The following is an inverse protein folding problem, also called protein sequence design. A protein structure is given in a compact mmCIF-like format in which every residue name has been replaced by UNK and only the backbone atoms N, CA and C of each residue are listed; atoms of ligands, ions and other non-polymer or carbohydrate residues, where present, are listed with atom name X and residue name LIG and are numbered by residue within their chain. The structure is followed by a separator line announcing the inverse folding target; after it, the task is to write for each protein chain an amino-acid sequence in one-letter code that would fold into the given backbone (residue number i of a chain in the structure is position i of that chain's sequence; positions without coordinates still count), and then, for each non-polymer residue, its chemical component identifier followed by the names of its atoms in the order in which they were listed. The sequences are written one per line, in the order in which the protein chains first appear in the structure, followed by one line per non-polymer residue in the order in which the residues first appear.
data_IF_916890263201
#
_entry.id   IF_916890263201
#
_cell.length_a   1.000
_cell.length_b   1.000
_cell.length_c   1.000
_cell.angle_alpha   90.00
_cell.angle_beta   90.00
_cell.angle_gamma   90.00
#
_symmetry.space_group_name_H-M   'P 1'
#
loop_
_entity.id
_entity.type
_entity.pdbx_description
1 polymer ?
#
# COMPACT_ATOMS: atom_id res chain seq x y z
N UNK A 1 -20.40 31.71 54.76
CA UNK A 1 -20.05 29.60 55.55
C UNK A 1 -19.24 28.98 54.26
N UNK A 2 -17.53 29.12 54.49
CA UNK A 2 -16.89 28.99 53.65
C UNK A 2 -16.66 27.12 53.33
N UNK A 3 -16.37 27.06 52.15
CA UNK A 3 -16.10 25.68 52.02
C UNK A 3 -14.85 26.10 51.31
N UNK A 4 -13.11 25.70 51.40
CA UNK A 4 -12.37 25.28 50.84
C UNK A 4 -11.99 24.61 49.80
N UNK A 5 -11.53 24.82 48.37
CA UNK A 5 -10.77 24.18 47.25
C UNK A 5 -9.51 24.44 47.90
N UNK A 6 -9.19 22.83 47.88
CA UNK A 6 -7.51 22.12 47.30
C UNK A 6 -7.25 21.90 46.01
N UNK A 7 -6.15 23.09 45.92
CA UNK A 7 -5.48 23.30 44.55
C UNK A 7 -4.64 21.92 44.69
N UNK A 8 -4.37 20.81 43.76
CA UNK A 8 -3.27 19.86 43.72
C UNK A 8 -2.80 20.19 42.66
N UNK A 9 -1.43 20.55 42.21
CA UNK A 9 -0.23 21.43 41.55
C UNK A 9 0.04 19.68 40.81
N UNK A 10 0.58 20.08 39.64
CA UNK A 10 0.97 18.99 38.96
C UNK A 10 2.69 19.16 38.72
N UNK A 11 3.83 18.46 38.38
CA UNK A 11 5.13 18.69 38.47
C UNK A 11 5.06 19.47 37.38
N UNK A 12 5.90 20.82 37.38
CA UNK A 12 6.49 21.69 36.43
C UNK A 12 7.83 20.74 35.76
N UNK A 13 7.83 20.06 34.60
CA UNK A 13 9.60 19.68 34.20
C UNK A 13 9.86 20.71 33.33
N UNK A 14 10.84 21.45 34.38
CA UNK A 14 11.45 22.14 33.52
C UNK A 14 13.54 21.72 33.06
N UNK A 15 13.85 21.45 31.50
CA UNK A 15 14.96 20.56 31.30
C UNK A 15 14.92 21.69 30.68
N UNK A 16 16.23 22.36 30.83
CA UNK A 16 16.87 23.84 29.88
C UNK A 16 18.40 23.09 29.46
N UNK A 17 18.09 22.28 27.76
CA UNK A 17 19.49 22.60 27.30
C UNK A 17 19.76 23.17 26.44
N UNK A 18 21.10 23.56 27.17
CA UNK A 18 22.21 25.18 26.21
C UNK A 18 22.78 24.13 25.27
N UNK A 19 22.50 24.27 24.44
CA UNK A 19 23.66 23.84 22.93
C UNK A 19 24.73 24.83 22.58
N UNK A 20 25.59 24.92 22.61
CA UNK A 20 26.32 25.48 22.61
C UNK A 20 26.70 25.89 20.63
N UNK A 21 26.70 27.19 20.65
CA UNK A 21 26.76 27.54 19.16
C UNK A 21 27.02 27.28 18.18
N UNK A 22 28.16 26.04 18.12
CA UNK A 22 29.33 25.58 17.47
C UNK A 22 28.90 24.60 16.96
N UNK A 23 28.48 23.09 17.04
CA UNK A 23 28.64 21.88 16.42
C UNK A 23 27.58 21.66 15.24
N UNK A 24 27.87 21.19 14.24
CA UNK A 24 27.12 20.96 13.07
C UNK A 24 25.98 19.59 13.74
N UNK A 25 25.52 19.69 12.90
CA UNK A 25 23.81 18.95 13.18
C UNK A 25 24.34 17.20 12.73
N UNK A 26 25.09 17.16 11.97
CA UNK A 26 25.63 15.53 11.95
C UNK A 26 26.39 14.78 13.12
N UNK A 27 26.95 15.73 14.01
CA UNK A 27 27.61 15.18 15.34
C UNK A 27 26.66 14.99 16.41
N UNK A 28 25.72 15.69 16.86
CA UNK A 28 24.92 15.57 17.56
C UNK A 28 23.82 14.09 17.51
N UNK A 29 23.71 13.97 15.62
CA UNK A 29 23.07 12.86 16.01
C UNK A 29 23.74 11.21 15.91
N UNK A 30 25.03 11.49 15.69
CA UNK A 30 26.02 10.66 15.85
C UNK A 30 26.57 10.15 17.43
N UNK A 31 26.29 11.22 18.02
CA UNK A 31 26.87 10.89 19.32
C UNK A 31 25.40 10.07 20.04
N UNK A 32 24.37 10.70 19.25
CA UNK A 32 22.75 10.16 20.13
C UNK A 32 23.19 8.48 19.64
N UNK A 33 23.10 8.17 18.44
CA UNK A 33 23.05 6.78 18.20
C UNK A 33 24.66 5.66 18.52
N UNK A 34 25.58 6.70 19.09
CA UNK A 34 26.38 6.11 19.73
C UNK A 34 26.01 5.85 21.15
N UNK A 35 25.46 6.62 21.55
CA UNK A 35 25.33 6.34 23.41
C UNK A 35 23.85 5.73 23.67
N UNK A 36 23.05 5.19 22.36
CA UNK A 36 22.14 4.23 22.42
C UNK A 36 22.52 2.89 21.98
N UNK A 37 23.84 2.87 22.11
CA UNK A 37 24.26 1.13 21.39
C UNK A 37 25.34 0.93 22.65
N UNK A 38 25.68 1.70 23.89
CA UNK A 38 26.55 1.14 24.31
C UNK A 38 25.44 0.91 26.22
N UNK A 39 24.87 1.16 26.25
CA UNK A 39 23.90 0.52 27.58
C UNK A 39 22.74 -0.25 27.20
N UNK A 40 23.05 -1.29 26.51
CA UNK A 40 22.39 -2.31 26.33
C UNK A 40 22.45 -3.34 27.60
N UNK A 41 22.04 -3.15 29.00
CA UNK A 41 22.50 -4.47 29.41
C UNK A 41 22.28 -5.62 28.97
N UNK A 42 22.92 -6.67 29.12
CA UNK A 42 22.85 -7.85 28.33
C UNK A 42 21.91 -8.92 29.60
N UNK A 43 21.64 -8.06 30.27
CA UNK A 43 20.97 -8.28 32.23
C UNK A 43 19.47 -7.87 32.30
N UNK A 44 18.92 -7.67 31.63
CA UNK A 44 17.23 -6.90 31.26
C UNK A 44 16.37 -7.97 31.16
N UNK A 45 15.75 -8.37 32.12
CA UNK A 45 14.52 -9.77 31.92
C UNK A 45 13.70 -9.30 31.08
N UNK A 46 13.06 -8.45 30.41
CA UNK A 46 12.16 -8.38 29.31
C UNK A 46 12.97 -7.45 28.22
N UNK A 47 13.19 -7.99 27.26
CA UNK A 47 13.09 -6.96 25.59
C UNK A 47 12.07 -7.10 25.36
N UNK A 48 11.06 -6.35 25.05
CA UNK A 48 9.61 -6.44 24.47
C UNK A 48 9.22 -6.76 23.33
N UNK A 49 10.36 -7.37 22.51
CA UNK A 49 10.33 -7.76 21.21
C UNK A 49 11.06 -8.89 20.45
N UNK A 50 11.44 -9.82 21.40
CA UNK A 50 11.67 -10.86 21.28
C UNK A 50 10.70 -12.18 22.00
N UNK A 51 9.80 -12.68 20.78
CA UNK A 51 9.35 -13.96 21.27
C UNK A 51 9.79 -14.99 22.23
N UNK A 52 9.09 -15.57 23.08
CA UNK A 52 9.98 -16.38 24.03
C UNK A 52 10.19 -17.73 23.15
N UNK A 53 11.68 -17.77 23.06
CA UNK A 53 12.70 -18.56 22.32
C UNK A 53 12.30 -19.76 22.99
N UNK A 54 11.96 -21.17 22.64
CA UNK A 54 11.89 -21.98 23.45
C UNK A 54 13.43 -22.84 23.44
N UNK A 55 13.82 -23.72 24.28
CA UNK A 55 15.14 -24.36 24.47
C UNK A 55 15.50 -24.39 23.04
N UNK A 56 16.70 -24.54 22.68
CA UNK A 56 17.66 -24.56 21.35
C UNK A 56 17.54 -26.04 21.26
N UNK A 57 17.19 -26.53 20.16
CA UNK A 57 17.41 -28.05 19.83
C UNK A 57 18.80 -28.62 18.89
N UNK A 58 19.17 -29.81 18.60
CA UNK A 58 20.09 -30.15 17.65
C UNK A 58 19.39 -30.07 16.53
N UNK A 59 20.04 -29.89 14.94
CA UNK A 59 19.29 -30.55 14.03
C UNK A 59 18.51 -31.82 13.59
N UNK A 60 19.22 -32.40 14.31
CA UNK A 60 18.45 -33.81 14.25
C UNK A 60 17.33 -33.94 14.87
N UNK A 61 16.65 -33.20 15.73
CA UNK A 61 15.65 -32.85 16.53
C UNK A 61 14.54 -31.54 15.69
N UNK A 62 14.92 -31.26 14.78
CA UNK A 62 14.22 -30.02 14.31
C UNK A 62 12.86 -30.90 13.56
N UNK A 63 11.74 -30.10 13.81
CA UNK A 63 10.57 -31.01 13.18
C UNK A 63 10.57 -30.38 11.65
N UNK A 64 10.54 -31.41 10.77
CA UNK A 64 10.59 -31.96 9.35
C UNK A 64 9.35 -30.94 8.89
N UNK A 65 9.45 -30.63 7.38
CA UNK A 65 10.45 -29.68 7.15
C UNK A 65 11.00 -28.56 7.24
N UNK A 66 12.41 -28.41 7.22
CA UNK A 66 12.93 -27.31 8.03
C UNK A 66 13.82 -26.47 7.31
N UNK A 67 13.80 -25.05 7.83
CA UNK A 67 14.88 -23.94 7.54
C UNK A 67 15.29 -23.22 8.45
N UNK A 68 16.85 -23.23 8.19
CA UNK A 68 17.58 -22.52 9.13
C UNK A 68 17.89 -20.88 8.54
N UNK A 69 17.32 -20.03 9.21
CA UNK A 69 17.84 -18.80 9.27
C UNK A 69 19.38 -18.21 9.78
N UNK A 70 20.68 -17.53 8.98
CA UNK A 70 21.62 -17.23 8.98
C UNK A 70 21.30 -15.61 10.60
N UNK A 71 20.67 -14.88 10.03
CA UNK A 71 20.23 -14.00 10.94
C UNK A 71 18.72 -14.33 11.11
N UNK A 72 18.07 -13.92 12.25
CA UNK A 72 16.68 -13.84 12.40
C UNK A 72 16.34 -12.41 12.13
N UNK A 73 15.13 -12.08 11.53
CA UNK A 73 14.11 -11.14 11.17
C UNK A 73 13.10 -11.85 11.23
N UNK A 74 12.32 -10.42 11.83
CA UNK A 74 10.63 -10.48 12.30
C UNK A 74 10.10 -10.07 10.93
N UNK A 75 10.69 -10.04 9.79
CA UNK A 75 9.84 -9.46 8.17
C UNK A 75 9.63 -11.00 8.00
N UNK A 76 8.59 -10.87 7.03
CA UNK A 76 7.82 -11.74 6.60
C UNK A 76 9.05 -12.68 5.18
N UNK A 77 9.50 -11.72 4.55
CA UNK A 77 10.73 -11.85 3.57
C UNK A 77 12.25 -12.48 3.92
N UNK A 78 12.37 -13.53 3.43
CA UNK A 78 13.49 -14.00 3.71
C UNK A 78 14.57 -14.06 2.53
N UNK A 79 15.63 -13.35 2.16
CA UNK A 79 16.12 -13.17 0.93
C UNK A 79 17.46 -13.59 0.83
N UNK A 80 17.78 -14.78 -0.16
CA UNK A 80 18.76 -15.68 -0.43
C UNK A 80 19.89 -15.59 0.86
N UNK A 81 20.38 -14.66 0.99
CA UNK A 81 21.50 -14.38 1.87
C UNK A 81 21.20 -14.69 2.94
N UNK A 82 20.05 -14.80 3.38
CA UNK A 82 19.58 -15.08 4.94
C UNK A 82 19.03 -16.01 5.25
N UNK A 83 18.95 -16.76 3.75
CA UNK A 83 18.27 -18.37 4.73
C UNK A 83 20.17 -19.06 5.03
N UNK A 84 20.19 -19.83 5.51
CA UNK A 84 21.19 -21.10 5.72
C UNK A 84 20.52 -22.22 5.34
N UNK A 85 21.03 -23.56 6.22
CA UNK A 85 20.65 -24.69 5.74
C UNK A 85 19.45 -25.49 5.58
N UNK A 86 18.52 -26.19 4.81
CA UNK A 86 17.27 -26.21 4.47
C UNK A 86 17.61 -28.08 4.31
N UNK A 87 16.91 -28.48 4.91
CA UNK A 87 16.21 -30.18 5.31
C UNK A 87 16.20 -29.96 4.00
N UNK A 88 16.56 -31.87 3.57
CA UNK A 88 16.63 -31.89 2.11
C UNK A 88 14.89 -32.87 1.98
N UNK A 89 14.26 -32.93 2.67
CA UNK A 89 12.87 -33.05 2.36
C UNK A 89 12.06 -32.04 2.24
N UNK A 90 12.73 -30.81 2.65
CA UNK A 90 11.85 -29.71 2.10
C UNK A 90 11.40 -29.12 0.56
N UNK A 91 10.68 -29.40 -0.43
CA UNK A 91 9.92 -29.28 -1.77
C UNK A 91 9.33 -27.74 -1.63
N UNK A 92 9.48 -27.04 -2.94
CA UNK A 92 8.60 -26.49 -3.65
C UNK A 92 7.04 -25.81 -2.75
N UNK A 93 7.02 -24.84 -2.40
CA UNK A 93 5.41 -24.65 -1.75
C UNK A 93 5.40 -25.05 0.29
N UNK A 94 5.95 -25.80 0.72
CA UNK A 94 5.69 -26.62 1.46
C UNK A 94 6.25 -25.52 2.75
N UNK A 95 5.22 -26.03 3.63
CA UNK A 95 5.38 -25.27 5.15
C UNK A 95 6.51 -25.65 6.13
N UNK A 96 6.98 -25.13 5.91
CA UNK A 96 8.41 -25.33 6.67
C UNK A 96 8.19 -24.89 8.19
N UNK A 97 9.01 -25.37 8.99
CA UNK A 97 9.45 -24.90 10.58
C UNK A 97 10.91 -23.90 10.52
N UNK A 98 10.61 -23.02 10.74
CA UNK A 98 12.15 -22.27 10.74
C UNK A 98 12.78 -21.87 11.72
N UNK A 99 14.27 -21.87 11.91
CA UNK A 99 14.85 -21.91 13.14
C UNK A 99 16.12 -21.45 13.28
N UNK A 100 16.52 -20.44 14.39
CA UNK A 100 18.09 -19.93 14.07
C UNK A 100 19.09 -20.59 14.16
N UNK A 101 20.37 -19.61 13.82
CA UNK A 101 21.21 -20.39 14.19
C UNK A 101 21.96 -20.84 15.38
N UNK A 102 21.20 -21.03 16.25
CA UNK A 102 21.71 -21.63 17.46
C UNK A 102 20.89 -22.85 18.05
N UNK A 103 19.31 -23.12 16.82
CA UNK A 103 18.59 -24.19 17.68
C UNK A 103 17.34 -23.90 18.04
N UNK A 104 16.96 -22.35 18.32
CA UNK A 104 15.39 -22.00 18.34
C UNK A 104 14.93 -22.08 17.12
N UNK A 105 13.35 -22.72 17.80
CA UNK A 105 12.44 -22.09 16.45
C UNK A 105 11.99 -20.97 16.96
N UNK A 106 11.99 -20.21 15.93
CA UNK A 106 11.58 -18.58 15.67
C UNK A 106 10.60 -18.66 15.04
N UNK A 107 9.57 -19.28 13.56
CA UNK A 107 8.44 -19.16 13.06
C UNK A 107 8.39 -21.06 12.31
N UNK A 108 7.43 -20.48 11.50
CA UNK A 108 6.91 -21.27 10.14
C UNK A 108 6.70 -20.47 8.92
N UNK A 109 6.87 -21.13 8.08
CA UNK A 109 7.13 -20.33 6.47
C UNK A 109 7.06 -21.09 5.24
N UNK A 110 6.53 -20.46 4.33
CA UNK A 110 6.64 -21.09 2.86
C UNK A 110 7.82 -20.93 2.30
N UNK A 111 8.39 -22.10 1.82
CA UNK A 111 9.19 -22.74 1.21
C UNK A 111 9.33 -22.68 -0.25
N UNK A 112 9.76 -22.28 -1.23
CA UNK A 112 10.62 -21.95 -2.52
C UNK A 112 11.99 -21.63 -2.72
N UNK A 113 12.93 -22.64 -2.92
CA UNK A 113 14.35 -22.48 -3.38
C UNK A 113 14.20 -21.90 -4.68
N UNK A 114 13.69 -21.72 -5.50
CA UNK A 114 13.69 -20.98 -6.95
C UNK A 114 13.02 -19.49 -6.86
N UNK A 115 12.20 -19.06 -5.83
CA UNK A 115 11.97 -17.90 -5.52
C UNK A 115 13.17 -16.61 -5.71
N UNK A 116 12.78 -15.39 -5.67
CA UNK A 116 13.58 -14.70 -5.12
C UNK A 116 13.40 -13.87 -3.30
N UNK A 117 12.53 -14.57 -3.02
CA UNK A 117 12.61 -14.54 -1.63
C UNK A 117 11.93 -16.30 -1.32
N UNK A 118 13.12 -17.12 -1.27
CA UNK A 118 12.92 -18.26 -1.16
C UNK A 118 12.07 -19.29 0.28
N UNK A 119 12.38 -17.95 1.46
CA UNK A 119 11.32 -18.02 2.74
C UNK A 119 10.28 -17.23 3.06
N UNK A 120 9.07 -17.43 2.98
CA UNK A 120 8.18 -16.15 3.37
C UNK A 120 7.54 -16.64 4.84
N UNK A 121 8.26 -16.08 6.08
CA UNK A 121 7.36 -16.52 7.18
C UNK A 121 6.05 -16.21 7.51
N UNK A 122 5.43 -17.03 7.84
CA UNK A 122 3.78 -16.44 8.05
C UNK A 122 3.60 -16.21 9.65
N UNK A 123 4.54 -16.85 10.12
CA UNK A 123 4.16 -16.63 11.80
C UNK A 123 5.90 -16.73 12.52
N UNK A 124 5.79 -15.81 13.37
CA UNK A 124 7.08 -15.37 14.28
C UNK A 124 6.57 -16.31 15.73
N UNK A 125 6.44 -17.54 15.45
CA UNK A 125 6.13 -18.26 17.17
C UNK A 125 6.79 -19.53 17.32
N UNK A 126 7.59 -19.94 18.40
CA UNK A 126 7.99 -20.90 18.74
C UNK A 126 6.96 -21.90 18.45
N UNK A 127 6.16 -22.14 18.71
CA UNK A 127 4.54 -22.95 18.48
C UNK A 127 4.94 -23.33 16.85
N UNK A 128 4.91 -24.53 16.90
CA UNK A 128 4.36 -24.92 15.02
C UNK A 128 2.78 -24.64 14.89
N UNK A 129 2.54 -24.28 13.83
CA UNK A 129 1.50 -24.09 13.11
C UNK A 129 1.31 -24.39 11.78
N UNK A 130 0.06 -25.29 11.65
CA UNK A 130 -0.37 -25.99 10.22
C UNK A 130 -1.16 -25.45 9.41
N UNK A 131 -2.30 -25.78 8.40
CA UNK A 131 -3.09 -25.38 7.46
C UNK A 131 -3.94 -24.18 7.65
N UNK A 132 -4.80 -24.69 9.19
CA UNK A 132 -5.41 -23.71 9.81
C UNK A 132 -4.91 -22.64 10.08
N UNK A 133 -4.00 -22.29 10.38
CA UNK A 133 -3.65 -20.90 10.69
C UNK A 133 -3.89 -20.26 9.23
N UNK A 134 -3.67 -20.03 7.78
CA UNK A 134 -4.45 -19.71 6.87
C UNK A 134 -5.92 -19.63 6.64
N UNK A 135 -6.49 -20.57 6.96
CA UNK A 135 -7.95 -20.12 7.39
C UNK A 135 -8.31 -19.57 8.56
N UNK A 136 -7.62 -19.40 9.72
CA UNK A 136 -8.08 -18.26 10.83
C UNK A 136 -7.60 -17.12 10.24
N UNK A 137 -6.60 -16.96 9.54
CA UNK A 137 -6.38 -15.63 8.81
C UNK A 137 -6.73 -15.10 7.91
N UNK A 138 -7.28 -15.99 7.16
CA UNK A 138 -8.47 -15.76 6.32
C UNK A 138 -10.10 -14.61 6.77
N UNK A 139 -10.45 -16.07 7.86
CA UNK A 139 -11.57 -15.00 8.62
C UNK A 139 -10.87 -13.62 9.46
N UNK A 140 -10.40 -13.68 10.06
CA UNK A 140 -9.23 -12.26 10.87
C UNK A 140 -9.67 -11.00 9.80
N UNK A 141 -9.06 -11.35 8.67
CA UNK A 141 -9.18 -10.85 7.54
C UNK A 141 -10.65 -10.09 6.59
N UNK A 142 -11.12 -10.89 6.71
CA UNK A 142 -12.54 -10.73 6.13
C UNK A 142 -13.38 -9.66 7.52
N UNK A 143 -13.08 -10.65 8.63
CA UNK A 143 -13.89 -10.16 9.56
C UNK A 143 -13.75 -8.54 10.24
N UNK A 144 -12.62 -8.78 10.11
CA UNK A 144 -11.83 -6.69 9.90
C UNK A 144 -12.00 -5.42 8.82
N UNK A 145 -12.74 -6.56 8.33
CA UNK A 145 -13.51 -5.59 7.16
C UNK A 145 -14.76 -5.29 6.74
N UNK A 146 -15.65 -6.46 7.39
CA UNK A 146 -16.85 -6.51 7.29
C UNK A 146 -17.36 -6.26 8.94
N UNK A 147 -16.73 -6.50 9.78
CA UNK A 147 -17.19 -6.40 11.00
C UNK A 147 -16.99 -5.11 11.74
N UNK A 148 -15.55 -4.95 11.95
CA UNK A 148 -14.52 -3.72 12.21
C UNK A 148 -15.01 -2.51 11.77
N UNK A 149 -15.08 -2.44 10.17
CA UNK A 149 -14.92 -1.50 9.05
C UNK A 149 -16.61 -1.25 8.14
N UNK A 150 -17.21 -2.17 8.65
CA UNK A 150 -18.78 -2.31 7.83
C UNK A 150 -18.32 -1.76 6.28
N UNK A 151 -17.40 -2.26 5.30
CA UNK A 151 -17.37 -2.24 4.30
C UNK A 151 -18.26 -2.06 3.45
N UNK A 152 -19.37 -3.09 3.51
CA UNK A 152 -20.05 -3.77 2.26
C UNK A 152 -21.59 -2.62 2.51
N UNK A 153 -21.29 -1.54 3.52
CA UNK A 153 -22.80 -0.86 3.62
C UNK A 153 -21.88 0.19 2.43
N UNK A 154 -21.03 0.66 2.10
CA UNK A 154 -20.29 2.05 1.57
C UNK A 154 -20.13 1.16 0.11
N UNK A 155 -19.44 0.24 -0.20
CA UNK A 155 -18.61 -0.34 -1.32
C UNK A 155 -19.05 -2.09 -1.53
N UNK A 156 -18.94 -2.05 -2.67
CA UNK A 156 -19.19 -3.83 -3.25
C UNK A 156 -17.43 -4.08 -3.73
N UNK A 157 -16.88 -3.63 -3.99
CA UNK A 157 -15.03 -3.24 -4.12
C UNK A 157 -14.40 -3.24 -3.02
N UNK A 158 -13.53 -4.11 -2.43
CA UNK A 158 -12.34 -4.01 -1.71
C UNK A 158 -11.65 -4.87 -1.34
N UNK A 159 -10.22 -4.32 -0.74
CA UNK A 159 -8.81 -5.50 -0.41
C UNK A 159 -9.57 -6.16 0.96
N UNK A 160 -9.75 -7.91 0.36
CA UNK A 160 -10.06 -8.81 0.98
C UNK A 160 -9.22 -9.17 1.73
N UNK A 161 -7.67 -9.48 1.28
CA UNK A 161 -6.33 -9.61 1.43
C UNK A 161 -4.93 -8.85 1.38
N UNK A 162 -4.63 -8.35 2.28
CA UNK A 162 -3.45 -7.20 2.32
C UNK A 162 -1.96 -7.80 2.07
N UNK A 163 -1.85 -9.31 1.37
CA UNK A 163 -0.30 -9.92 1.86
C UNK A 163 -0.30 -9.83 3.19
N UNK A 164 1.35 -9.33 3.38
CA UNK A 164 1.67 -9.55 4.67
C UNK A 164 0.70 -8.71 5.84
N UNK A 165 -0.14 -7.88 5.40
CA UNK A 165 -0.64 -7.42 6.63
C UNK A 165 -1.67 -7.65 7.07
N UNK A 166 -1.99 -8.45 6.36
CA UNK A 166 -3.18 -9.87 7.13
C UNK A 166 -2.96 -10.80 7.48
N UNK A 167 -1.06 -11.37 7.35
CA UNK A 167 -0.79 -12.16 7.54
C UNK A 167 -0.30 -13.40 6.73
N UNK A 168 -0.83 -13.16 5.60
CA UNK A 168 -0.82 -14.39 4.08
C UNK A 168 0.01 -13.92 3.02
N UNK A 169 1.57 -13.83 3.73
CA UNK A 169 2.98 -13.10 2.22
C UNK A 169 2.45 -13.86 0.84
N UNK A 170 2.02 -13.32 0.11
CA UNK A 170 2.30 -13.52 -1.01
C UNK A 170 0.89 -13.58 -1.76
N UNK A 171 0.19 -13.51 -1.01
CA UNK A 171 -1.66 -13.15 -1.47
C UNK A 171 -1.91 -11.90 -1.39
N UNK A 172 -2.74 -10.99 -2.62
CA UNK A 172 -3.31 -10.03 -2.80
C UNK A 172 -4.93 -10.20 -3.25
N UNK A 173 -5.77 -10.16 -2.52
CA UNK A 173 -7.43 -10.92 -2.82
C UNK A 173 -8.22 -8.99 -2.67
N UNK A 174 -8.92 -8.53 -3.96
CA UNK A 174 -9.71 -7.84 -4.09
C UNK A 174 -11.01 -8.30 -4.32
N UNK A 175 -11.77 -8.12 -3.97
CA UNK A 175 -13.35 -7.97 -4.12
C UNK A 175 -14.16 -7.13 -5.78
N UNK A 176 -14.78 -7.45 -6.25
CA UNK A 176 -15.49 -6.87 -7.51
C UNK A 176 -16.60 -7.11 -7.22
N UNK A 177 -18.07 -7.10 -6.85
CA UNK A 177 -19.09 -7.28 -6.64
C UNK A 177 -19.04 -8.92 -6.22
N UNK A 178 -19.59 -9.54 -7.07
CA UNK A 178 -19.21 -11.00 -6.65
C UNK A 178 -18.22 -11.79 -7.70
N UNK A 179 -17.11 -11.08 -7.71
CA UNK A 179 -16.48 -11.70 -8.15
C UNK A 179 -15.05 -11.60 -7.61
N UNK A 180 -13.98 -12.34 -7.12
CA UNK A 180 -12.85 -12.05 -6.63
C UNK A 180 -11.51 -12.08 -7.95
N UNK A 181 -10.55 -11.03 -7.29
CA UNK A 181 -9.65 -11.02 -7.97
C UNK A 181 -8.13 -11.47 -7.20
N UNK A 182 -7.69 -12.40 -7.42
CA UNK A 182 -5.99 -12.85 -6.41
C UNK A 182 -5.83 -12.67 -7.04
N UNK A 183 -4.29 -11.92 -6.70
CA UNK A 183 -2.54 -11.61 -7.30
C UNK A 183 -2.03 -12.88 -6.15
N UNK A 184 -1.22 -13.71 -7.10
CA UNK A 184 -0.57 -14.52 -6.60
C UNK A 184 1.05 -13.98 -6.60
N UNK A 185 2.08 -14.26 -5.30
CA UNK A 185 3.47 -13.85 -5.92
C UNK A 185 3.71 -15.11 -5.08
N UNK A 186 3.31 -16.59 -4.83
CA UNK A 186 4.24 -17.41 -4.05
C UNK A 186 3.47 -19.24 -5.05
N UNK A 187 4.03 -19.93 -4.66
CA UNK A 187 3.87 -20.96 -5.50
C UNK A 187 2.75 -21.41 -4.14
N UNK A 188 3.71 -21.74 -2.86
CA UNK A 188 3.04 -22.45 -1.36
C UNK A 188 2.00 -21.75 -1.71
N UNK A 189 1.38 -20.75 -1.71
CA UNK A 189 0.41 -19.36 -1.72
C UNK A 189 -0.91 -20.33 -3.14
N UNK A 190 -0.39 -20.63 -4.07
CA UNK A 190 -0.97 -20.89 -5.36
C UNK A 190 -1.41 -22.42 -4.82
N UNK A 191 -0.64 -22.93 -4.31
CA UNK A 191 -0.95 -24.52 -4.37
C UNK A 191 -2.41 -24.62 -3.19
N UNK A 192 -2.34 -23.73 -2.32
CA UNK A 192 -3.23 -23.43 -1.25
C UNK A 192 -4.49 -23.11 -1.81
N UNK A 193 -4.45 -22.14 -2.56
CA UNK A 193 -5.83 -21.19 -3.19
C UNK A 193 -7.06 -22.38 -3.53
N UNK A 194 -7.14 -23.27 -4.23
CA UNK A 194 -7.70 -23.71 -4.57
C UNK A 194 -9.14 -24.12 -3.62
N UNK A 195 -8.08 -24.83 -2.43
CA UNK A 195 -8.78 -25.10 -0.96
C UNK A 195 -9.55 -24.24 -0.31
N UNK A 196 -9.26 -22.75 -0.50
CA UNK A 196 -9.51 -21.67 0.14
C UNK A 196 -10.58 -20.82 -0.41
N UNK A 197 -10.66 -20.93 -1.77
CA UNK A 197 -11.74 -20.35 -2.64
C UNK A 197 -13.26 -21.15 -2.14
N UNK A 198 -13.23 -22.19 -1.81
CA UNK A 198 -15.17 -22.11 -0.86
C UNK A 198 -15.21 -21.40 0.41
N UNK A 199 -14.16 -21.21 1.23
CA UNK A 199 -14.50 -20.75 2.34
C UNK A 199 -14.57 -18.75 1.93
N UNK A 200 -13.54 -18.16 0.91
CA UNK A 200 -13.71 -17.10 0.79
C UNK A 200 -14.95 -17.18 0.50
N UNK A 201 -15.56 -18.07 -0.70
CA UNK A 201 -17.27 -17.70 -1.67
C UNK A 201 -17.93 -17.54 -0.43
N UNK A 202 -18.02 -18.38 0.85
CA UNK A 202 -19.30 -18.88 1.45
C UNK A 202 -19.14 -17.73 2.41
N UNK A 203 -17.47 -16.95 2.98
CA UNK A 203 -17.85 -15.57 3.68
C UNK A 203 -18.50 -14.71 2.88
N UNK A 204 -17.91 -14.08 1.84
CA UNK A 204 -18.09 -13.16 0.83
C UNK A 204 -19.10 -13.34 0.28
N UNK A 205 -20.18 -13.96 0.33
CA UNK A 205 -21.20 -14.02 -0.89
C UNK A 205 -20.98 -14.36 -2.50
N UNK A 206 -19.32 -14.09 -2.73
CA UNK A 206 -18.92 -14.44 -4.41
C UNK A 206 -19.22 -15.58 -5.13
N UNK A 207 -18.90 -16.03 -6.05
CA UNK A 207 -19.01 -16.60 -7.27
C UNK A 207 -17.71 -17.12 -8.26
N UNK A 208 -17.35 -15.98 -8.21
CA UNK A 208 -16.30 -16.18 -9.02
C UNK A 208 -15.12 -15.52 -8.40
N UNK A 209 -13.66 -16.28 -9.52
CA UNK A 209 -12.75 -16.08 -9.23
C UNK A 209 -11.69 -15.41 -10.59
N UNK A 210 -11.09 -14.82 -10.56
CA UNK A 210 -10.28 -14.45 -11.16
C UNK A 210 -8.73 -14.27 -10.78
N UNK A 211 -7.79 -15.18 -11.12
CA UNK A 211 -6.15 -15.75 -10.74
C UNK A 211 -5.23 -15.12 -11.32
N UNK A 212 -4.51 -13.89 -10.74
CA UNK A 212 -3.46 -13.43 -11.89
C UNK A 212 -1.95 -13.95 -10.77
N UNK A 213 -1.55 -14.43 -12.21
CA UNK A 213 0.39 -14.43 -11.37
C UNK A 213 1.25 -13.59 -12.60
N UNK A 214 2.27 -12.79 -11.89
CA UNK A 214 2.76 -12.20 -13.21
C UNK A 214 3.84 -13.16 -13.98
N UNK A 215 3.85 -12.81 -15.13
CA UNK A 215 4.54 -13.94 -16.13
C UNK A 215 6.09 -14.55 -15.31
N UNK A 216 6.55 -13.42 -15.10
CA UNK A 216 8.35 -13.71 -14.81
C UNK A 216 8.59 -14.06 -13.32
N UNK A 217 7.59 -13.65 -12.63
CA UNK A 217 7.60 -14.30 -11.34
C UNK A 217 6.78 -15.81 -11.07
N UNK A 218 5.96 -15.96 -12.29
CA UNK A 218 5.05 -17.15 -12.28
C UNK A 218 6.42 -18.41 -13.05
N UNK A 219 7.03 -18.15 -13.80
CA UNK A 219 8.21 -18.40 -14.65
C UNK A 219 9.07 -19.15 -13.09
N UNK A 220 9.82 -18.20 -12.16
CA UNK A 220 10.83 -18.10 -11.01
C UNK A 220 10.11 -18.97 -9.77
N UNK A 221 8.93 -18.29 -9.43
CA UNK A 221 7.95 -19.95 -8.97
C UNK A 221 7.49 -21.33 -9.17
N UNK A 222 7.53 -21.53 -10.27
CA UNK A 222 7.26 -22.54 -10.66
C UNK A 222 6.05 -22.87 -11.26
N UNK A 223 5.24 -21.89 -11.36
CA UNK A 223 3.79 -21.92 -11.74
C UNK A 223 3.37 -21.73 -13.11
N UNK A 224 2.54 -22.62 -13.71
CA UNK A 224 2.10 -22.85 -15.10
C UNK A 224 1.19 -21.79 -15.74
N UNK A 225 0.96 -21.46 -16.65
CA UNK A 225 -0.04 -20.54 -16.99
C UNK A 225 -1.39 -21.69 -17.13
N UNK A 226 -1.33 -22.92 -17.59
CA UNK A 226 -2.77 -23.72 -17.81
C UNK A 226 -3.28 -23.61 -16.48
N UNK A 227 -2.43 -24.39 -15.43
CA UNK A 227 -3.35 -24.19 -14.10
C UNK A 227 -4.05 -22.67 -13.50
N UNK A 228 -3.38 -21.61 -13.84
CA UNK A 228 -4.02 -20.26 -13.80
C UNK A 228 -5.48 -20.05 -14.84
N UNK A 229 -5.55 -20.62 -16.20
CA UNK A 229 -6.58 -20.52 -16.82
C UNK A 229 -7.66 -21.65 -16.02
N UNK A 230 -7.78 -23.07 -15.41
CA UNK A 230 -8.84 -23.50 -15.36
C UNK A 230 -9.53 -22.78 -13.86
N UNK A 231 -8.72 -22.15 -12.83
CA UNK A 231 -9.09 -21.28 -12.17
C UNK A 231 -10.31 -20.67 -12.43
N UNK A 232 -9.82 -19.61 -13.42
CA UNK A 232 -10.19 -18.83 -13.50
C UNK A 232 -11.64 -19.13 -14.91
N UNK A 233 -12.12 -20.39 -15.21
CA UNK A 233 -12.82 -20.47 -16.49
C UNK A 233 -13.97 -19.43 -16.50
N UNK A 234 -14.61 -19.44 -15.55
CA UNK A 234 -15.96 -19.12 -15.03
C UNK A 234 -15.86 -17.07 -15.34
N UNK A 235 -15.01 -16.43 -14.79
CA UNK A 235 -15.08 -15.32 -14.33
C UNK A 235 -15.75 -14.82 -15.57
N UNK A 236 -16.42 -13.41 -15.42
CA UNK A 236 -16.29 -12.43 -16.23
C UNK A 236 -15.18 -11.53 -16.46
N UNK A 237 -15.36 -11.03 -17.43
CA UNK A 237 -14.17 -9.61 -18.01
C UNK A 237 -14.55 -8.68 -17.52
N UNK A 238 -15.68 -8.77 -17.16
CA UNK A 238 -16.11 -6.98 -16.52
C UNK A 238 -17.26 -6.80 -15.35
N UNK A 239 -17.36 -6.46 -14.29
CA UNK A 239 -17.65 -6.39 -13.59
C UNK A 239 -18.50 -4.91 -13.37
N UNK A 240 -19.30 -4.63 -12.84
CA UNK A 240 -20.06 -2.91 -12.38
C UNK A 240 -19.84 -2.93 -10.91
N UNK A 241 -19.35 -2.25 -10.26
CA UNK A 241 -19.39 -2.30 -8.95
C UNK A 241 -19.77 -0.64 -8.81
N UNK A 242 -19.88 -0.49 -7.05
CA UNK A 242 -20.20 0.78 -6.46
C UNK A 242 -19.40 1.26 -5.57
N UNK A 243 -18.97 2.20 -5.38
CA UNK A 243 -17.69 2.96 -4.20
C UNK A 243 -18.94 4.19 -3.98
N UNK A 244 -19.48 4.15 -2.35
CA UNK A 244 -19.99 5.13 -2.03
C UNK A 244 -21.13 6.09 -2.59
N UNK A 245 -21.60 4.98 -3.20
CA UNK A 245 -22.76 5.29 -4.66
C UNK A 245 -22.57 5.70 -5.21
N UNK A 246 -20.98 5.75 -5.86
CA UNK A 246 -20.39 6.09 -7.16
C UNK A 246 -20.56 4.99 -8.07
N UNK A 247 -20.98 5.10 -9.37
CA UNK A 247 -20.82 3.10 -10.11
C UNK A 247 -19.49 3.29 -11.10
N UNK A 248 -19.33 2.30 -10.87
CA UNK A 248 -17.97 2.08 -12.07
C UNK A 248 -18.02 0.45 -12.53
N UNK A 249 -17.08 0.52 -14.12
CA UNK A 249 -17.04 -0.92 -14.57
C UNK A 249 -15.55 -1.12 -14.38
N UNK A 250 -15.22 -2.51 -14.12
CA UNK A 250 -14.02 -2.76 -14.26
C UNK A 250 -14.01 -4.00 -15.36
N UNK A 251 -13.17 -3.50 -16.09
CA UNK A 251 -12.67 -4.53 -17.06
C UNK A 251 -11.18 -5.05 -16.63
N UNK A 252 -11.57 -6.46 -16.71
CA UNK A 252 -10.16 -7.26 -16.09
C UNK A 252 -9.42 -7.73 -17.38
N UNK A 253 -9.66 -7.44 -18.83
CA UNK A 253 -9.08 -7.78 -19.66
C UNK A 253 -8.32 -6.49 -20.14
N UNK A 254 -8.30 -5.56 -20.48
CA UNK A 254 -7.66 -4.48 -20.34
C UNK A 254 -7.53 -3.39 -19.62
N UNK A 255 -7.79 -3.13 -18.17
CA UNK A 255 -7.48 -2.57 -17.22
C UNK A 255 -5.83 -3.17 -16.75
N UNK A 256 -5.07 -2.11 -16.09
CA UNK A 256 -3.97 -2.22 -15.94
C UNK A 256 -4.49 -2.60 -14.25
N UNK A 257 -3.43 -3.87 -14.10
CA UNK A 257 -3.60 -4.52 -12.96
C UNK A 257 -4.80 -4.86 -12.19
N UNK A 258 -5.39 -4.63 -11.40
CA UNK A 258 -6.19 -5.18 -11.09
C UNK A 258 -8.23 -4.66 -11.84
N UNK A 259 -7.78 -3.44 -12.70
CA UNK A 259 -8.39 -2.89 -13.58
C UNK A 259 -9.21 -1.52 -12.36
N UNK A 260 -9.49 -1.21 -11.11
CA UNK A 260 -9.52 -0.39 -10.71
C UNK A 260 -8.97 -0.72 -8.99
N UNK A 261 -8.65 0.57 -8.59
CA UNK A 261 -7.58 1.12 -7.31
C UNK A 261 -8.57 1.18 -6.02
N UNK A 262 -8.79 0.10 -5.09
CA UNK A 262 -9.57 0.50 -4.07
C UNK A 262 -8.93 0.96 -2.72
N UNK A 263 -7.89 1.05 -2.74
CA UNK A 263 -6.72 1.72 -1.60
C UNK A 263 -7.29 3.40 -1.86
N UNK A 264 -7.33 4.11 -2.95
CA UNK A 264 -7.47 5.35 -3.13
C UNK A 264 -9.17 5.44 -2.70
N UNK A 265 -10.09 4.87 -2.21
CA UNK A 265 -11.63 4.33 -2.21
C UNK A 265 -12.20 5.98 -1.17
N UNK A 266 -11.39 6.28 -0.15
CA UNK A 266 -11.83 6.97 0.67
C UNK A 266 -10.75 8.34 0.50
N UNK A 267 -10.09 8.45 -0.18
CA UNK A 267 -9.28 9.76 -1.02
C UNK A 267 -10.32 10.57 -1.69
N UNK A 268 -10.63 9.46 -2.64
CA UNK A 268 -11.69 9.94 -4.06
C UNK A 268 -12.78 10.31 -3.10
N UNK A 269 -13.56 9.83 -2.25
CA UNK A 269 -14.68 10.28 -1.51
C UNK A 269 -14.40 11.91 -0.93
N UNK A 270 -13.65 12.37 -0.28
CA UNK A 270 -13.03 12.82 0.60
C UNK A 270 -12.08 14.23 -0.99
N UNK A 271 -11.91 13.91 -1.82
CA UNK A 271 -11.89 14.72 -2.45
C UNK A 271 -13.07 15.46 -3.13
N UNK A 272 -13.78 14.60 -3.62
CA UNK A 272 -15.45 14.99 -3.74
C UNK A 272 -15.88 15.76 -2.97
N UNK A 273 -15.21 15.95 -1.72
CA UNK A 273 -16.47 16.87 -0.98
C UNK A 273 -15.83 18.22 -0.78
N UNK A 274 -14.48 18.41 -1.18
CA UNK A 274 -13.79 19.05 -0.67
C UNK A 274 -13.95 20.32 -2.05
N UNK A 275 -14.39 19.70 -2.88
CA UNK A 275 -13.95 20.53 -4.86
C UNK A 275 -15.60 21.26 -5.32
N UNK A 276 -16.62 21.30 -4.10
CA UNK A 276 -17.70 21.96 -4.47
C UNK A 276 -17.89 23.24 -5.17
N UNK A 277 -17.84 23.96 -6.28
CA UNK A 277 -18.33 25.19 -7.04
C UNK A 277 -16.97 25.43 -7.57
N UNK A 278 -16.51 24.39 -7.87
CA UNK A 278 -14.79 24.41 -8.07
C UNK A 278 -14.29 23.87 -9.62
N UNK A 279 -13.50 24.95 -10.29
CA UNK A 279 -13.07 23.90 -11.53
C UNK A 279 -11.92 23.29 -10.98
N UNK A 280 -12.13 22.07 -11.33
CA UNK A 280 -10.68 21.06 -11.44
C UNK A 280 -9.83 20.48 -12.38
N UNK A 281 -8.64 20.31 -12.50
CA UNK A 281 -7.46 19.38 -12.50
C UNK A 281 -7.34 18.15 -12.53
N UNK A 282 -7.69 17.09 -12.77
CA UNK A 282 -7.06 15.56 -12.26
C UNK A 282 -6.07 15.13 -13.14
N UNK A 283 -4.87 15.02 -12.98
CA UNK A 283 -3.25 14.43 -13.52
C UNK A 283 -3.39 12.93 -13.37
N UNK A 284 -3.38 12.18 -14.52
CA UNK A 284 -2.71 10.70 -13.72
C UNK A 284 -4.54 10.27 -13.99
N UNK A 285 -5.40 10.40 -14.47
CA UNK A 285 -6.84 10.31 -13.87
C UNK A 285 -7.21 8.84 -13.89
N UNK A 286 -6.47 8.32 -14.64
CA UNK A 286 -6.98 6.39 -14.95
C UNK A 286 -8.30 6.83 -15.53
N UNK A 287 -9.09 5.64 -14.99
CA UNK A 287 -10.63 5.63 -15.12
C UNK A 287 -11.68 6.41 -14.55
N UNK A 288 -10.65 7.74 -14.43
CA UNK A 288 -11.70 8.91 -13.44
C UNK A 288 -11.87 9.31 -12.45
N UNK A 289 -11.62 7.94 -11.27
CA UNK A 289 -12.13 7.94 -10.04
C UNK A 289 -12.03 9.08 -9.28
N UNK A 290 -10.97 9.92 -9.18
CA UNK A 290 -11.21 11.29 -8.72
C UNK A 290 -12.16 12.51 -9.16
N UNK A 291 -12.32 12.19 -10.83
CA UNK A 291 -13.06 13.38 -11.61
C UNK A 291 -14.56 12.96 -11.32
N UNK A 292 -14.96 11.82 -11.43
CA UNK A 292 -16.01 11.46 -11.35
C UNK A 292 -16.56 11.95 -9.72
N UNK A 293 -16.14 11.52 -8.54
CA UNK A 293 -16.27 12.03 -7.34
C UNK A 293 -16.37 13.30 -7.37
N UNK A 294 -15.34 14.75 -8.19
CA UNK A 294 -15.66 15.50 -8.31
C UNK A 294 -16.59 16.22 -8.67
N UNK A 295 -17.07 15.82 -9.67
CA UNK A 295 -18.21 16.34 -10.27
C UNK A 295 -19.52 15.52 -9.68
N UNK A 296 -19.74 14.34 -9.24
CA UNK A 296 -20.88 14.07 -7.95
C UNK A 296 -20.49 15.01 -6.78
N UNK A 297 -19.47 15.51 -5.98
CA UNK A 297 -19.45 16.28 -5.17
C UNK A 297 -19.69 18.20 -5.55
N UNK A 298 -20.27 18.11 -6.84
CA UNK A 298 -20.86 19.75 -7.24
C UNK A 298 -19.52 20.27 -7.60
N UNK A 299 -18.37 19.69 -8.29
CA UNK A 299 -17.18 20.62 -8.97
C UNK A 299 -18.26 21.18 -10.37
N UNK A 300 -17.62 22.22 -10.65
CA UNK A 300 -18.17 23.28 -11.90
C UNK A 300 -17.84 22.70 -13.21
N UNK A 301 -16.40 22.43 -13.11
CA UNK A 301 -16.15 22.06 -14.13
C UNK A 301 -14.49 20.18 -13.81
N UNK A 302 -15.08 19.40 -14.51
CA UNK A 302 -13.55 18.88 -14.60
C UNK A 302 -12.85 18.67 -15.72
N UNK A 303 -11.29 18.42 -15.55
CA UNK A 303 -10.47 18.29 -16.95
C UNK A 303 -9.53 17.04 -16.35
N UNK A 304 -10.02 16.02 -16.34
CA UNK A 304 -9.27 14.33 -16.69
C UNK A 304 -8.08 14.12 -17.74
N UNK A 305 -7.09 13.78 -17.47
CA UNK A 305 -5.98 14.00 -18.04
C UNK A 305 -5.46 12.17 -18.00
N UNK A 306 -4.97 11.73 -19.02
CA UNK A 306 -4.56 10.35 -18.70
C UNK A 306 -3.50 10.31 -20.17
N UNK A 307 -2.63 9.42 -20.28
CA UNK A 307 -1.65 8.95 -21.60
C UNK A 307 -2.25 7.59 -22.18
N UNK A 308 -2.96 7.36 -21.19
CA UNK A 308 -3.28 5.95 -21.79
C UNK A 308 -5.37 5.99 -22.44
N UNK A 309 -5.22 5.70 -23.97
CA UNK A 309 -6.87 6.14 -24.66
C UNK A 309 -7.75 5.19 -23.89
N UNK A 310 -7.44 3.84 -23.62
CA UNK A 310 -8.14 3.14 -23.48
C UNK A 310 -9.06 2.88 -22.07
N UNK A 311 -8.10 3.52 -20.65
CA UNK A 311 -8.52 3.83 -19.96
C UNK A 311 -9.23 5.37 -19.75
N UNK A 312 -9.01 6.16 -20.69
CA UNK A 312 -9.75 7.43 -20.99
C UNK A 312 -11.34 6.61 -21.19
N UNK A 313 -11.33 5.68 -22.11
CA UNK A 313 -12.63 5.15 -22.94
C UNK A 313 -13.55 4.35 -21.94
N UNK A 314 -12.96 3.94 -21.09
CA UNK A 314 -13.18 3.68 -19.69
C UNK A 314 -13.71 4.42 -18.69
N UNK A 315 -13.07 5.46 -18.63
CA UNK A 315 -13.41 6.74 -17.64
C UNK A 315 -14.56 7.40 -18.19
N UNK A 316 -14.96 7.66 -19.90
CA UNK A 316 -16.22 7.93 -20.33
C UNK A 316 -17.12 6.85 -20.05
N UNK A 317 -16.68 6.43 -19.97
CA UNK A 317 -18.42 4.92 -19.39
C UNK A 317 -18.27 4.86 -18.05
N UNK A 318 -17.35 5.11 -17.33
CA UNK A 318 -17.75 5.36 -15.64
C UNK A 318 -18.91 6.58 -15.38
N UNK A 319 -18.18 7.89 -16.27
CA UNK A 319 -19.09 8.74 -16.13
C UNK A 319 -20.33 9.14 -16.76
N UNK A 320 -20.36 8.16 -17.60
CA UNK A 320 -21.98 8.17 -18.52
C UNK A 320 -22.97 7.08 -17.07
N UNK A 321 -22.63 5.96 -16.56
CA UNK A 321 -22.93 5.50 -15.57
C UNK A 321 -23.49 6.05 -14.62
N UNK A 322 -23.10 7.29 -13.98
CA UNK A 322 -22.80 8.36 -13.03
C UNK A 322 -24.10 9.43 -14.05
N UNK A 323 -24.29 9.48 -14.47
CA UNK A 323 -25.41 10.90 -15.74
C UNK A 323 -24.37 11.82 -15.20
N UNK A 324 -23.07 11.90 -15.66
CA UNK A 324 -22.21 13.39 -15.40
C UNK A 324 -22.56 13.15 -17.04
N UNK A 325 -22.37 14.87 -17.04
CA UNK A 325 -22.54 15.14 -18.50
C UNK A 325 -21.33 15.67 -19.10
N UNK A 326 -21.25 15.34 -20.43
CA UNK A 326 -19.58 15.19 -21.30
C UNK A 326 -19.33 16.93 -21.33
N UNK A 327 -20.21 17.99 -21.23
CA UNK A 327 -20.05 19.08 -21.05
C UNK A 327 -19.41 19.87 -20.04
N UNK A 328 -19.12 19.32 -19.05
CA UNK A 328 -18.30 19.36 -17.33
C UNK A 328 -17.55 18.81 -17.26
N UNK A 329 -17.24 17.61 -17.88
CA UNK A 329 -16.32 16.49 -17.25
C UNK A 329 -15.60 16.46 -18.76
N UNK A 330 -14.04 16.93 -18.66
CA UNK A 330 -13.53 16.98 -20.48
C UNK A 330 -12.46 16.23 -20.41
N UNK A 331 -12.25 14.82 -21.15
CA UNK A 331 -11.30 14.45 -21.36
C UNK A 331 -10.02 14.09 -22.18
N UNK A 332 -8.63 14.42 -21.69
CA UNK A 332 -7.59 14.37 -22.35
C UNK A 332 -7.02 13.55 -22.53
N UNK A 333 -6.47 12.90 -24.04
CA UNK A 333 -5.78 12.04 -23.91
C UNK A 333 -4.29 12.98 -24.36
N UNK A 334 -3.54 12.88 -22.76
CA UNK A 334 -2.30 13.63 -23.26
C UNK A 334 -0.78 13.01 -22.09
N UNK A 335 0.44 13.31 -22.37
CA UNK A 335 0.89 13.01 -21.54
C UNK A 335 0.95 13.95 -20.09
N UNK A 336 0.89 13.98 -19.13
CA UNK A 336 0.18 15.05 -17.77
C UNK A 336 1.70 15.89 -17.81
N UNK A 337 2.75 15.67 -17.55
CA UNK A 337 4.05 16.95 -18.06
C UNK A 337 3.83 17.92 -18.73
N UNK A 338 3.45 17.07 -20.22
CA UNK A 338 3.47 18.24 -21.47
C UNK A 338 2.12 18.91 -21.22
N UNK A 339 0.54 18.35 -20.98
CA UNK A 339 -0.10 18.82 -20.53
C UNK A 339 -0.07 20.02 -19.50
N UNK A 340 0.33 20.09 -18.46
CA UNK A 340 0.57 20.63 -17.31
C UNK A 340 1.64 21.77 -17.85
N UNK A 341 2.35 21.77 -18.60
CA UNK A 341 3.69 22.49 -19.04
C UNK A 341 2.69 23.52 -20.26
N UNK A 342 2.01 23.04 -21.06
CA UNK A 342 1.26 23.66 -21.95
C UNK A 342 0.17 25.33 -21.24
N UNK A 343 -0.87 23.99 -19.74
CA UNK A 343 -1.54 24.92 -19.54
C UNK A 343 -0.90 26.16 -18.75
N UNK A 344 0.31 25.61 -17.82
CA UNK A 344 1.31 26.92 -17.50
C UNK A 344 1.38 27.68 -18.93
N UNK A 345 1.96 27.90 -19.43
CA UNK A 345 2.22 28.57 -20.72
C UNK A 345 0.92 28.99 -21.07
N UNK A 346 -0.19 28.54 -21.16
CA UNK A 346 -1.55 29.42 -21.46
C UNK A 346 -1.80 30.48 -20.03
N UNK A 347 -1.45 30.49 -19.12
CA UNK A 347 -1.81 31.29 -18.20
C UNK A 347 -2.68 30.39 -16.95
N UNK A 348 -3.32 29.33 -17.51
CA UNK A 348 -4.27 28.43 -16.70
C UNK A 348 -4.00 27.87 -15.73
N UNK A 349 -5.03 28.58 -14.73
CA UNK A 349 -5.30 28.34 -13.40
C UNK A 349 -6.61 27.30 -12.92
N UNK A 350 -6.09 26.24 -12.05
CA UNK A 350 -7.52 25.64 -11.06
C UNK A 350 -7.52 25.91 -9.68
N UNK A 351 -8.63 25.65 -9.51
CA UNK A 351 -9.10 25.63 -8.28
C UNK A 351 -8.93 25.08 -6.82
N UNK A 352 -8.85 23.72 -8.04
CA UNK A 352 -8.44 22.37 -7.11
C UNK A 352 -7.32 21.31 -8.08
N UNK A 353 -6.17 20.91 -7.68
CA UNK A 353 -5.56 20.08 -8.73
C UNK A 353 -5.41 18.22 -8.13
N UNK A 354 -5.32 18.00 -8.87
CA UNK A 354 -5.30 16.91 -8.00
C UNK A 354 -4.13 15.60 -8.89
N UNK A 355 -3.17 15.08 -8.36
CA UNK A 355 -2.41 14.77 -8.86
C UNK A 355 -1.66 13.22 -8.40
N UNK A 356 -2.16 12.25 -8.68
CA UNK A 356 -1.90 10.86 -9.14
C UNK A 356 -0.72 9.98 -9.83
N UNK A 357 0.06 10.14 -9.74
CA UNK A 357 1.00 9.59 -11.07
C UNK A 357 1.21 8.48 -10.79
N UNK A 358 1.67 7.69 -11.85
CA UNK A 358 2.04 6.32 -11.87
C UNK A 358 3.84 6.06 -10.62
N UNK A 359 3.80 4.83 -10.54
CA UNK A 359 5.27 4.37 -9.65
C UNK A 359 6.16 5.05 -10.17
N UNK A 360 6.72 6.29 -10.12
CA UNK A 360 8.12 7.06 -10.68
C UNK A 360 9.62 6.01 -10.12
N UNK A 361 9.61 6.07 -9.07
CA UNK A 361 10.73 4.94 -8.05
C UNK A 361 10.45 3.50 -8.20
N UNK A 362 11.06 2.77 -8.57
CA UNK A 362 10.78 1.15 -8.67
C UNK A 362 12.05 0.32 -8.85
N UNK A 363 13.12 1.38 -8.44
CA UNK A 363 14.68 0.44 -7.72
C UNK A 363 14.97 1.54 -6.93
N UNK A 364 16.16 0.57 -5.79
CA UNK A 364 17.10 1.12 -5.04
C UNK A 364 18.40 1.63 -5.48
N UNK A 365 18.44 1.20 -6.59
CA UNK A 365 19.82 1.64 -7.66
C UNK A 365 19.84 3.29 -7.50
N UNK A 366 20.54 4.04 -7.07
CA UNK A 366 21.24 5.12 -6.94
C UNK A 366 20.81 5.83 -8.32
N UNK A 367 21.07 5.78 -9.40
CA UNK A 367 20.74 6.84 -10.42
C UNK A 367 18.94 6.50 -10.79
N UNK A 368 18.33 5.16 -10.74
CA UNK A 368 17.07 4.86 -11.23
C UNK A 368 16.00 5.38 -9.99
N UNK A 369 17.04 5.59 -8.46
CA UNK A 369 15.60 6.26 -7.89
C UNK A 369 15.82 7.89 -7.80
N UNK A 370 16.89 8.35 -8.13
CA UNK A 370 16.91 10.05 -8.39
C UNK A 370 16.59 10.21 -9.25
N UNK A 371 16.57 9.56 -10.57
CA UNK A 371 15.67 9.95 -12.03
C UNK A 371 13.69 9.93 -11.76
N UNK A 372 13.51 8.96 -10.94
CA UNK A 372 12.51 8.51 -10.08
C UNK A 372 11.43 9.64 -9.15
N UNK A 373 12.60 10.21 -8.38
CA UNK A 373 12.63 11.73 -7.77
C UNK A 373 12.63 12.80 -8.30
N UNK A 374 13.17 13.05 -9.60
CA UNK A 374 12.86 13.93 -10.80
C UNK A 374 11.86 14.38 -10.66
N UNK A 375 11.71 13.32 -11.45
CA UNK A 375 9.78 13.21 -12.09
C UNK A 375 9.29 13.71 -10.93
N UNK A 376 8.88 13.21 -9.72
CA UNK A 376 8.10 13.20 -9.22
C UNK A 376 8.33 14.75 -8.42
N UNK A 377 9.65 15.48 -8.54
CA UNK A 377 9.76 17.02 -8.53
C UNK A 377 9.31 17.73 -9.50
N UNK A 378 9.42 17.43 -10.59
CA UNK A 378 9.17 17.95 -11.73
C UNK A 378 7.13 18.07 -11.72
N UNK A 379 6.70 16.96 -11.82
CA UNK A 379 5.37 16.92 -12.05
C UNK A 379 4.62 17.87 -10.97
N UNK A 380 5.40 17.63 -9.68
CA UNK A 380 4.67 18.28 -8.16
C UNK A 380 4.67 19.92 -8.76
N UNK A 381 5.77 20.51 -9.42
CA UNK A 381 6.41 21.53 -9.40
C UNK A 381 5.48 22.71 -10.39
N UNK A 382 5.05 21.75 -11.42
CA UNK A 382 4.57 21.86 -12.51
C UNK A 382 2.74 22.14 -11.82
N UNK A 383 2.18 21.22 -11.26
CA UNK A 383 0.70 20.63 -11.04
C UNK A 383 0.55 21.98 -9.84
N UNK A 384 1.48 22.29 -8.77
CA UNK A 384 1.26 23.56 -7.97
C UNK A 384 1.11 24.50 -8.72
N UNK A 385 1.95 24.72 -9.87
CA UNK A 385 1.72 25.99 -10.56
C UNK A 385 0.67 26.15 -10.96
N UNK A 386 -0.37 25.54 -11.20
CA UNK A 386 -1.55 25.62 -11.84
C UNK A 386 -2.85 25.32 -10.88
N UNK A 387 -2.28 25.84 -9.85
CA UNK A 387 -3.27 26.04 -8.48
C UNK A 387 -3.42 27.66 -8.49
N UNK A 388 -4.77 27.99 -8.43
CA UNK A 388 -4.86 29.20 -8.15
C UNK A 388 -4.71 29.43 -6.56
N UNK A 389 -4.75 31.14 -6.34
CA UNK A 389 -3.80 31.17 -4.46
C UNK A 389 -5.07 30.96 -3.73
N UNK A 390 -4.71 30.37 -2.52
CA UNK A 390 -6.05 29.75 -2.08
C UNK A 390 -6.95 28.43 -2.64
N UNK A 391 -6.28 27.42 -3.36
CA UNK A 391 -6.97 26.55 -4.33
C UNK A 391 -6.23 25.23 -3.23
N UNK A 392 -7.03 24.05 -3.38
CA UNK A 392 -6.42 22.73 -3.08
C UNK A 392 -5.44 22.25 -3.81
N UNK A 393 -4.57 21.58 -3.67
CA UNK A 393 -3.44 20.51 -4.14
C UNK A 393 -3.46 19.60 -3.37
N UNK A 394 -3.87 17.98 -4.13
CA UNK A 394 -3.62 16.97 -3.34
C UNK A 394 -2.95 16.46 -4.33
N UNK A 395 -1.76 15.65 -3.80
CA UNK A 395 -0.84 14.63 -5.08
C UNK A 395 -0.29 13.81 -4.06
N UNK A 396 -0.24 12.50 -4.60
CA UNK A 396 -0.26 11.40 -4.18
C UNK A 396 1.38 10.73 -5.15
N UNK A 397 1.73 9.39 -4.02
CA UNK A 397 2.47 8.83 -4.73
C UNK A 397 2.37 7.14 -4.19
N UNK A 398 2.55 6.10 -4.74
CA UNK A 398 2.56 5.20 -4.60
C UNK A 398 3.69 4.52 -4.66
N UNK A 399 5.02 5.07 -4.80
CA UNK A 399 6.33 3.95 -4.61
C UNK A 399 6.27 4.20 -3.09
N UNK A 400 6.51 2.91 -2.86
CA UNK A 400 7.01 1.71 -1.12
C UNK A 400 8.27 2.10 -1.19
N UNK A 401 9.15 2.68 -2.24
CA UNK A 401 10.84 2.79 -1.83
C UNK A 401 10.82 4.74 -1.23
N UNK A 402 9.77 5.30 -2.07
CA UNK A 402 10.09 6.64 -1.01
C UNK A 402 8.89 6.87 0.41
N UNK A 403 10.23 7.35 1.68
CA UNK A 403 9.15 7.42 2.50
C UNK A 403 8.33 8.78 2.21
N UNK A 404 7.11 8.70 3.49
CA UNK A 404 6.40 10.16 3.50
C UNK A 404 7.09 11.78 3.57
N UNK A 405 8.18 11.68 4.34
CA UNK A 405 9.17 12.59 4.39
C UNK A 405 9.59 12.95 3.46
N UNK A 406 10.68 12.28 2.68
CA UNK A 406 11.16 12.45 1.53
C UNK A 406 10.00 12.62 0.35
N UNK A 407 8.80 11.95 0.37
CA UNK A 407 7.62 12.92 -1.24
C UNK A 407 7.37 13.97 -0.73
N UNK A 408 6.92 14.35 0.94
CA UNK A 408 6.79 15.86 1.39
C UNK A 408 7.58 16.46 0.70
N UNK A 409 8.97 16.54 1.37
CA UNK A 409 9.92 17.49 1.47
C UNK A 409 10.30 17.82 -0.57
N UNK A 410 9.78 16.58 -1.07
CA UNK A 410 10.15 17.10 -2.54
C UNK A 410 9.02 17.92 -2.89
N UNK A 411 7.72 17.41 -2.82
CA UNK A 411 5.94 18.40 -3.12
C UNK A 411 6.54 20.34 -2.31
N UNK A 412 7.46 20.01 -0.90
CA UNK A 412 7.63 21.43 -0.56
C UNK A 412 8.96 22.14 -1.39
N UNK A 413 9.73 21.49 -1.40
CA UNK A 413 10.73 22.01 -2.73
C UNK A 413 10.02 22.43 -4.02
N UNK A 414 9.13 21.58 -4.74
CA UNK A 414 9.03 21.93 -5.81
C UNK A 414 7.87 23.57 -5.68
N UNK A 415 7.54 23.51 -4.41
CA UNK A 415 6.32 24.86 -4.52
C UNK A 415 7.16 25.75 -4.07
N UNK A 416 8.18 25.82 -3.29
CA UNK A 416 9.25 26.94 -2.92
C UNK A 416 10.15 27.21 -4.43
N UNK A 417 10.28 27.02 -5.17
CA UNK A 417 10.86 27.04 -6.16
C UNK A 417 10.19 27.87 -7.55
N UNK A 418 8.56 27.91 -6.91
CA UNK A 418 7.59 28.30 -7.54
C UNK A 418 7.48 30.42 -6.91
N UNK A 419 8.12 30.30 -5.51
CA UNK A 419 7.73 30.84 -4.72
C UNK A 419 6.63 31.11 -3.87
N UNK A 420 6.28 29.87 -3.90
CA UNK A 420 4.74 29.55 -3.19
C UNK A 420 4.76 28.83 -2.02
N UNK A 421 4.16 28.84 -0.79
CA UNK A 421 4.01 27.82 0.23
C UNK A 421 2.67 26.86 0.09
N UNK A 422 3.14 25.68 0.60
CA UNK A 422 1.36 25.05 1.11
C UNK A 422 1.16 24.94 2.22
N UNK A 423 0.20 25.16 2.59
CA UNK A 423 -0.76 24.80 3.75
C UNK A 423 -0.55 23.44 4.15
N UNK A 424 0.01 22.54 4.04
CA UNK A 424 -0.29 20.75 4.69
C UNK A 424 -1.23 20.95 5.73
N UNK A 425 -2.45 20.42 5.38
CA UNK A 425 -3.27 20.42 6.72
C UNK A 425 -3.74 18.88 6.58
N UNK A 426 -3.29 17.91 5.72
CA UNK A 426 -3.19 16.33 6.09
C UNK A 426 -2.47 15.60 5.15
N UNK A 427 -2.21 14.53 5.70
CA UNK A 427 -1.49 12.92 5.38
C UNK A 427 -1.88 11.76 5.40
N UNK A 428 -2.66 11.38 3.87
CA UNK A 428 -3.57 10.15 4.32
C UNK A 428 -2.50 9.33 3.79
N UNK A 429 -3.29 7.93 3.66
CA UNK A 429 -2.70 6.67 3.22
C UNK A 429 -3.52 5.93 2.35
N UNK A 430 -3.49 4.15 2.45
CA UNK A 430 -4.21 3.28 1.27
C UNK A 430 -6.21 3.49 2.65
N UNK A 431 -6.78 3.23 1.79
CA UNK A 431 -8.11 2.63 2.82
C UNK A 431 -7.84 1.58 3.72
N UNK A 432 -8.52 1.95 4.50
CA UNK A 432 -7.95 1.19 6.06
C UNK A 432 -8.35 -0.58 5.45
N UNK A 433 -8.48 -0.93 4.32
CA UNK A 433 -9.02 -2.65 3.93
C UNK A 433 -7.46 -2.88 3.29
N UNK A 434 -6.50 -2.05 3.77
CA UNK A 434 -4.84 -2.18 3.30
C UNK A 434 -3.91 -2.44 4.10
N UNK A 435 -4.29 -2.99 5.59
CA UNK A 435 -3.57 -2.69 6.47
C UNK A 435 -2.08 -3.23 6.67
N UNK A 436 -1.35 -2.98 7.58
CA UNK A 436 0.27 -2.98 7.53
C UNK A 436 0.61 -3.96 8.82
N UNK A 437 1.68 -4.98 9.08
CA UNK A 437 1.54 -5.71 10.42
C UNK A 437 2.95 -4.54 10.90
N UNK A 438 2.87 -4.27 12.15
CA UNK A 438 4.31 -3.85 12.50
C UNK A 438 5.62 -4.28 12.09
N UNK A 439 5.63 -5.62 11.75
CA UNK A 439 7.08 -6.53 11.70
C UNK A 439 7.17 -6.06 9.76
N UNK A 440 6.41 -5.39 8.88
CA UNK A 440 6.17 -5.17 7.60
C UNK A 440 5.98 -3.71 7.24
N UNK A 441 6.85 -2.82 7.65
CA UNK A 441 6.44 -1.22 7.92
C UNK A 441 6.94 -0.89 5.92
N UNK A 442 7.42 -1.65 5.38
CA UNK A 442 8.28 -1.35 3.86
C UNK A 442 6.92 -2.06 3.48
N UNK A 443 5.79 -2.16 3.78
CA UNK A 443 4.73 -2.70 3.03
C UNK A 443 3.55 -1.43 2.99
N UNK A 444 4.00 -0.16 3.82
CA UNK A 444 3.24 1.23 3.55
C UNK A 444 4.25 1.82 2.23
N UNK A 445 2.99 2.20 0.55
CA UNK A 445 3.03 2.37 -0.42
C UNK A 445 2.67 3.38 -0.88
N UNK A 446 1.08 3.88 -0.61
CA UNK A 446 0.65 4.85 -0.95
C UNK A 446 0.91 6.26 0.40
N UNK A 447 1.24 7.12 -0.31
CA UNK A 447 1.10 8.49 0.91
C UNK A 447 0.55 9.57 -0.45
N UNK A 448 -0.11 10.61 0.50
CA UNK A 448 -1.63 11.12 -0.26
C UNK A 448 -1.17 12.69 0.82
N UNK A 449 -1.05 14.21 0.15
CA UNK A 449 -0.71 15.01 0.62
C UNK A 449 -1.73 15.66 0.26
N UNK A 450 -2.47 16.61 1.36
CA UNK A 450 -3.50 17.29 1.33
C UNK A 450 -2.61 18.73 1.50
N UNK A 451 -3.32 19.84 0.91
CA UNK A 451 -2.53 20.86 1.04
C UNK A 451 -3.63 22.34 -0.24
N UNK A 452 -3.17 23.38 1.07
CA UNK A 452 -3.72 24.88 0.12
C UNK A 452 -2.18 25.34 -0.56
N UNK A 453 -2.65 26.00 -1.56
CA UNK A 453 -1.62 26.52 -2.29
C UNK A 453 -1.63 28.26 -1.31
N UNK A 454 -0.67 29.08 -0.75
CA UNK A 454 -0.58 30.13 -0.42
C UNK A 454 0.80 30.78 -1.05
#
# INVERSE_FOLDING_TARGET
EAAKAQSSQAPRWRGFFFVSKNESPSVALRLCVKTMSEEIDEKSPINPGRPELGEPLPPEQWSKPWAQLKFVSFQPAIFPRMLGDVSRDARPGDLVSVYDKFGHRVGTGLFNPRAKMPLRVVTHSNQPVGEEYFEMAIRRAVALRQDMFQLDAVSDAWRVINSDGDGISGLTIDRYGDTLYCDVYSLGIFQRLPKWLPLLHSLLGTKHVRVHVDHDLGSLEGIKPSQMKELTASAPDKVKIREHGVKYEVDFAEGHKTGFFCDQRDNRKRFGSLVKGKRVLDLCSYTGGFSINAMLGGATEVTAVDLDEDVITQGRRNANLNQISPNKLKWVHADAFAYARQMQKNGEQFDAVMCDPPKFVMTREPAGAAEGMRKYSDLNQIAASLVKPGGLFVTCSCSGLVSLETFEECVIKGAHRLNRRLQIFDRTGPGVDHPVFSNCLESRYLKVLWSRVV
#
